data_IF_235349266673
#
_entry.id   IF_235349266673
#
_cell.length_a   1.000
_cell.length_b   1.000
_cell.length_c   1.000
_cell.angle_alpha   90.00
_cell.angle_beta   90.00
_cell.angle_gamma   90.00
#
_symmetry.space_group_name_H-M   'P 1'
#
loop_
_entity.id
_entity.type
_entity.pdbx_description
1 polymer ?
#
# COMPACT_ATOMS: atom_id res chain seq x y z
N UNK A 1 -3.78 4.75 17.92
CA UNK A 1 -5.38 5.49 18.09
C UNK A 1 -5.45 6.15 19.35
N UNK A 2 -5.78 5.64 20.32
CA UNK A 2 -5.46 6.69 21.88
C UNK A 2 -4.41 7.18 21.75
N UNK A 3 -3.30 6.77 21.28
CA UNK A 3 -1.66 7.88 21.77
C UNK A 3 -1.70 9.22 20.97
N UNK A 4 -2.94 9.00 19.80
CA UNK A 4 -2.76 10.10 18.99
C UNK A 4 -4.22 11.46 19.26
N UNK A 5 -4.78 10.09 20.18
CA UNK A 5 -6.38 11.19 20.05
C UNK A 5 -5.69 12.12 21.63
N UNK A 6 -4.67 11.35 22.86
CA UNK A 6 -4.80 12.05 23.43
C UNK A 6 -3.10 13.07 23.48
N UNK A 7 -2.52 13.12 22.51
CA UNK A 7 -1.76 14.11 21.85
C UNK A 7 -2.35 15.25 21.53
N UNK A 8 -3.45 14.64 20.72
CA UNK A 8 -4.22 16.21 20.29
C UNK A 8 -4.90 17.17 21.08
N UNK A 9 -5.37 16.46 22.47
CA UNK A 9 -6.05 16.58 23.71
C UNK A 9 -5.23 18.02 23.89
N UNK A 10 -4.00 16.99 24.31
CA UNK A 10 -2.46 17.59 24.83
C UNK A 10 -2.10 19.09 24.51
N UNK A 11 -2.00 18.84 22.80
CA UNK A 11 -1.52 20.28 22.10
C UNK A 11 -3.26 20.99 21.96
N UNK A 12 -4.16 20.77 22.85
CA UNK A 12 -5.40 22.08 22.83
C UNK A 12 -5.96 21.76 21.77
N UNK A 13 -6.11 20.77 20.82
CA UNK A 13 -7.16 20.82 19.76
C UNK A 13 -8.06 19.79 20.27
N UNK A 14 -9.22 19.80 19.83
CA UNK A 14 -10.89 19.75 20.52
C UNK A 14 -12.14 19.17 18.94
N UNK A 15 -11.19 18.38 18.67
CA UNK A 15 -12.52 17.46 18.27
C UNK A 15 -13.50 17.11 18.41
N UNK A 16 -14.91 17.64 17.45
CA UNK A 16 -16.05 17.46 17.79
C UNK A 16 -16.42 16.01 17.69
N UNK A 17 -15.58 15.32 16.57
CA UNK A 17 -15.75 14.23 16.28
C UNK A 17 -14.59 13.40 15.81
N UNK A 18 -13.40 12.64 16.75
CA UNK A 18 -12.31 12.07 16.39
C UNK A 18 -12.74 10.36 16.20
N UNK A 19 -12.82 10.28 14.95
CA UNK A 19 -13.37 8.40 15.03
C UNK A 19 -11.99 7.87 14.37
N UNK A 20 -12.21 6.34 13.82
CA UNK A 20 -11.66 5.68 13.20
C UNK A 20 -12.47 5.20 12.05
N UNK A 21 -10.56 4.25 10.49
CA UNK A 21 -11.67 4.03 9.83
C UNK A 21 -12.10 2.30 10.22
N UNK A 22 -11.25 1.41 10.98
CA UNK A 22 -12.15 0.73 11.60
C UNK A 22 -13.35 0.36 12.08
N UNK A 23 -13.98 1.89 12.12
CA UNK A 23 -15.45 1.66 12.82
C UNK A 23 -16.80 0.46 11.73
N UNK A 24 -17.61 0.43 12.58
CA UNK A 24 -18.72 -0.28 11.46
C UNK A 24 -19.30 0.41 10.65
N UNK A 25 -19.59 2.06 10.77
CA UNK A 25 -20.38 2.79 10.35
C UNK A 25 -19.18 3.30 9.09
N UNK A 26 -17.69 3.05 9.43
CA UNK A 26 -16.77 3.33 7.96
C UNK A 26 -16.97 2.51 7.25
N UNK A 27 -16.92 1.39 7.61
CA UNK A 27 -17.27 -0.09 6.80
C UNK A 27 -18.24 -0.21 5.93
N UNK A 28 -19.33 0.31 6.38
CA UNK A 28 -20.79 0.24 5.96
C UNK A 28 -20.84 1.57 5.29
N UNK A 29 -20.28 2.66 4.59
CA UNK A 29 -20.26 3.47 4.43
C UNK A 29 -19.39 3.83 2.89
N UNK A 30 -18.15 2.92 3.00
CA UNK A 30 -17.36 2.55 2.16
C UNK A 30 -17.87 1.39 1.41
N UNK A 31 -18.16 0.41 2.07
CA UNK A 31 -19.06 -1.33 0.85
C UNK A 31 -20.14 -0.07 0.03
N UNK A 32 -21.06 0.80 0.92
CA UNK A 32 -22.55 1.24 0.25
C UNK A 32 -21.81 2.09 -0.86
N UNK A 33 -20.50 2.67 -1.05
CA UNK A 33 -20.68 3.71 -1.84
C UNK A 33 -19.73 3.08 -3.49
N UNK A 34 -18.62 2.12 -2.72
CA UNK A 34 -18.32 1.13 -3.60
C UNK A 34 -19.48 0.38 -4.55
N UNK A 35 -20.34 -0.28 -3.69
CA UNK A 35 -21.59 -0.91 -4.82
C UNK A 35 -22.53 0.11 -5.72
N UNK A 36 -22.83 1.40 -4.99
CA UNK A 36 -23.41 2.19 -5.81
C UNK A 36 -22.47 2.45 -7.30
N UNK A 37 -21.18 3.04 -6.98
CA UNK A 37 -20.30 2.94 -8.22
C UNK A 37 -20.39 1.87 -9.49
N UNK A 38 -19.95 0.51 -8.87
CA UNK A 38 -20.15 -0.59 -9.54
C UNK A 38 -21.97 -1.02 -10.01
N UNK A 39 -22.83 -0.51 -9.44
CA UNK A 39 -24.12 -0.74 -9.66
C UNK A 39 -24.32 0.16 -10.99
N UNK A 40 -24.01 1.65 -11.11
CA UNK A 40 -23.68 2.58 -12.74
C UNK A 40 -23.11 2.11 -13.47
N UNK A 41 -22.14 0.67 -13.40
CA UNK A 41 -21.05 0.70 -14.44
C UNK A 41 -20.44 2.04 -14.42
N UNK A 42 -20.10 2.39 -13.30
CA UNK A 42 -18.94 3.51 -12.82
C UNK A 42 -17.39 2.89 -13.05
N UNK A 43 -17.09 1.22 -13.36
CA UNK A 43 -16.18 0.64 -13.14
C UNK A 43 -15.47 0.06 -14.51
N UNK A 44 -14.35 -0.18 -14.66
CA UNK A 44 -14.14 -0.92 -15.59
C UNK A 44 -12.92 -2.11 -14.87
N UNK A 45 -13.40 -3.05 -14.84
CA UNK A 45 -12.28 -4.46 -14.35
C UNK A 45 -11.28 -4.93 -15.27
N UNK A 46 -9.73 -4.67 -15.23
CA UNK A 46 -8.74 -4.56 -15.88
C UNK A 46 -7.80 -6.11 -15.17
N UNK A 47 -7.18 -6.72 -15.57
CA UNK A 47 -6.07 -7.71 -15.38
C UNK A 47 -5.02 -7.27 -15.70
N UNK A 48 -4.53 -7.63 -14.81
CA UNK A 48 -2.90 -6.54 -13.87
C UNK A 48 -1.78 -7.69 -14.22
N UNK A 49 -0.54 -7.47 -14.31
CA UNK A 49 1.02 -7.88 -13.49
C UNK A 49 1.01 -7.43 -12.53
N UNK A 50 1.14 -8.41 -11.24
CA UNK A 50 1.97 -8.13 -10.07
C UNK A 50 2.52 -8.71 -9.35
N UNK A 51 3.59 -8.44 -8.48
CA UNK A 51 4.89 -8.93 -7.64
C UNK A 51 3.64 -10.42 -6.88
N UNK A 52 4.04 -11.14 -7.18
CA UNK A 52 3.85 -12.34 -5.94
C UNK A 52 4.91 -12.86 -5.23
N UNK A 53 5.18 -12.99 -3.84
CA UNK A 53 5.82 -14.21 -3.31
C UNK A 53 5.29 -15.74 -2.66
N UNK A 54 6.17 -16.49 -3.93
CA UNK A 54 5.70 -17.81 -3.66
C UNK A 54 6.02 -18.45 -2.63
N UNK A 55 6.86 -17.51 -1.76
CA UNK A 55 7.07 -18.35 -0.34
C UNK A 55 5.91 -17.71 1.03
N UNK A 56 5.97 -16.89 0.88
CA UNK A 56 5.02 -16.35 1.79
C UNK A 56 3.39 -16.41 1.25
N UNK A 57 2.95 -16.84 -0.23
CA UNK A 57 1.48 -17.08 -0.87
C UNK A 57 0.67 -16.18 -1.04
N UNK A 58 1.61 -15.13 -1.14
CA UNK A 58 0.34 -13.61 -1.27
C UNK A 58 1.15 -12.81 -2.31
N UNK A 59 0.47 -11.49 -3.39
CA UNK A 59 0.46 -10.67 -3.75
C UNK A 59 0.89 -9.57 -2.95
N UNK A 60 2.26 -8.96 -3.39
CA UNK A 60 2.96 -8.15 -2.81
C UNK A 60 2.32 -6.81 -3.28
N UNK A 61 2.14 -5.31 -2.01
CA UNK A 61 1.95 -4.61 -1.96
C UNK A 61 3.79 -3.46 -2.11
N UNK A 62 3.61 -2.33 -3.29
CA UNK A 62 4.74 -1.76 -3.48
C UNK A 62 5.81 -1.63 -2.08
N UNK A 63 5.23 -1.71 -1.16
CA UNK A 63 5.69 -1.27 0.41
C UNK A 63 6.66 -2.66 0.98
N UNK A 64 6.01 -3.72 0.26
CA UNK A 64 6.57 -5.16 0.53
C UNK A 64 7.70 -6.01 -0.42
N UNK A 65 8.24 -4.17 -1.35
CA UNK A 65 9.19 -4.65 -2.34
C UNK A 65 10.07 -4.27 -2.27
N UNK A 66 11.16 -4.25 -2.05
CA UNK A 66 12.73 -4.00 -1.83
C UNK A 66 13.66 -4.46 -2.90
N UNK A 67 14.43 -3.50 -3.26
CA UNK A 67 15.23 -4.06 -4.25
C UNK A 67 16.37 -2.82 -4.49
N UNK A 68 17.36 -2.88 -5.38
CA UNK A 68 18.40 -1.72 -5.59
C UNK A 68 17.52 -0.56 -6.26
N UNK A 69 18.05 0.37 -5.59
CA UNK A 69 17.33 1.80 -6.76
C UNK A 69 18.46 2.39 -8.04
N UNK A 70 17.42 2.49 -9.24
CA UNK A 70 18.15 2.44 -10.49
C UNK A 70 18.65 3.77 -10.39
N UNK A 71 18.60 4.95 -9.54
CA UNK A 71 18.97 6.58 -9.63
C UNK A 71 20.35 6.56 -9.15
N UNK A 72 20.00 6.11 -7.52
CA UNK A 72 21.47 6.07 -7.01
C UNK A 72 22.15 4.36 -6.10
N UNK A 73 21.45 3.80 -6.77
CA UNK A 73 22.15 2.48 -6.38
C UNK A 73 21.91 2.17 -5.15
N UNK A 74 21.03 2.82 -4.17
CA UNK A 74 21.03 2.54 -2.96
C UNK A 74 19.93 0.79 -3.10
N UNK A 75 21.12 0.01 -1.81
CA UNK A 75 20.30 -1.18 -2.31
C UNK A 75 19.23 -1.69 -1.53
N UNK A 76 18.64 -0.47 -1.10
CA UNK A 76 17.50 -0.87 0.39
C UNK A 76 16.13 -0.02 -0.14
N UNK A 77 16.01 0.33 -1.37
CA UNK A 77 14.76 1.13 -1.78
C UNK A 77 13.41 0.34 -1.78
N UNK A 78 12.35 0.66 -1.56
CA UNK A 78 11.13 0.34 -1.54
C UNK A 78 10.32 0.81 -2.93
N UNK A 79 9.49 -0.21 -2.99
CA UNK A 79 9.04 -0.39 -4.67
C UNK A 79 8.32 0.85 -4.90
N UNK A 80 7.80 1.78 -3.72
CA UNK A 80 7.15 3.45 -3.93
C UNK A 80 8.24 4.19 -3.99
N UNK A 81 9.39 4.07 -3.22
CA UNK A 81 9.78 5.41 -3.21
C UNK A 81 11.54 5.11 -2.43
N UNK A 82 12.63 5.71 -2.96
CA UNK A 82 13.57 5.36 -2.64
C UNK A 82 14.13 6.83 -1.48
N UNK A 83 14.35 5.80 -0.41
CA UNK A 83 14.57 6.73 1.46
C UNK A 83 15.98 7.87 0.92
N UNK A 84 16.86 7.15 -0.37
CA UNK A 84 17.78 7.94 -0.31
C UNK A 84 18.35 9.13 -0.98
N UNK A 85 17.39 8.90 -1.95
CA UNK A 85 17.76 10.36 -3.08
C UNK A 85 15.70 10.83 -3.31
N UNK A 86 14.90 10.01 -2.60
CA UNK A 86 13.58 10.66 -2.38
C UNK A 86 12.90 10.47 -3.56
N UNK A 87 13.57 9.99 -5.01
CA UNK A 87 12.66 9.58 -6.12
C UNK A 87 11.60 8.50 -5.70
N UNK A 88 10.75 8.51 -6.30
CA UNK A 88 9.32 7.66 -6.61
C UNK A 88 9.63 6.48 -7.67
N UNK A 89 9.15 5.61 -6.93
CA UNK A 89 9.52 4.56 -7.78
C UNK A 89 8.39 3.67 -8.27
N UNK A 90 8.30 3.06 -9.38
CA UNK A 90 7.44 1.41 -9.19
C UNK A 90 8.31 0.25 -8.63
N UNK A 91 7.62 -0.93 -8.26
CA UNK A 91 8.25 -1.75 -7.73
C UNK A 91 8.89 -2.47 -9.35
N UNK A 92 8.68 -2.15 -10.44
CA UNK A 92 8.99 -2.56 -11.55
C UNK A 92 10.43 -2.10 -11.96
N UNK A 93 10.36 -0.95 -11.35
CA UNK A 93 11.89 -0.05 -11.75
C UNK A 93 12.84 -0.22 -11.05
N UNK A 94 12.50 -1.43 -9.85
CA UNK A 94 13.88 -1.85 -8.94
C UNK A 94 14.68 -2.76 -9.75
N UNK A 95 16.05 -2.53 -9.41
CA UNK A 95 16.80 -3.60 -9.87
C UNK A 95 16.98 -4.76 -8.35
N UNK A 96 16.78 -6.09 -8.70
CA UNK A 96 16.75 -7.20 -8.27
C UNK A 96 16.17 -7.39 -6.96
N UNK A 97 14.52 -6.64 -7.35
CA UNK A 97 13.31 -7.03 -6.78
C UNK A 97 13.48 -8.07 -5.40
N UNK A 98 12.67 -7.86 -4.30
CA UNK A 98 13.03 -8.96 -3.39
C UNK A 98 11.83 -8.71 -2.29
N UNK A 99 10.90 -10.11 -1.68
CA UNK A 99 10.19 -9.93 -1.22
C UNK A 99 10.56 -9.50 0.17
N UNK A 100 10.32 -8.42 1.10
CA UNK A 100 10.12 -7.56 2.25
C UNK A 100 9.65 -8.76 3.72
N UNK A 101 8.91 -9.51 3.02
CA UNK A 101 8.23 -10.90 3.77
C UNK A 101 9.12 -12.17 3.89
N UNK A 102 9.45 -12.51 3.06
CA UNK A 102 10.17 -13.68 3.03
C UNK A 102 11.94 -13.83 2.89
N UNK A 103 11.97 -12.63 1.80
CA UNK A 103 13.22 -12.22 1.09
C UNK A 103 13.66 -12.92 -0.46
N UNK A 104 12.55 -14.05 -0.35
CA UNK A 104 12.75 -14.48 -1.71
C UNK A 104 12.59 -13.07 -3.07
N UNK A 105 12.93 -14.18 -4.36
CA UNK A 105 12.64 -13.45 -5.54
C UNK A 105 11.11 -13.36 -5.91
N UNK A 106 10.34 -12.15 -5.86
CA UNK A 106 9.27 -12.33 -6.21
C UNK A 106 9.05 -12.74 -7.76
N UNK A 107 8.17 -13.37 -8.23
CA UNK A 107 7.63 -13.50 -9.62
C UNK A 107 6.06 -12.73 -9.85
N UNK A 108 6.00 -12.04 -11.43
CA UNK A 108 4.99 -11.50 -11.98
C UNK A 108 4.18 -12.52 -12.02
N UNK A 109 2.90 -12.25 -11.53
CA UNK A 109 1.57 -13.25 -11.78
C UNK A 109 0.31 -12.14 -12.21
N UNK A 110 -0.39 -12.93 -12.48
CA UNK A 110 -1.48 -11.78 -13.52
C UNK A 110 -3.10 -12.41 -12.54
N UNK A 111 -3.44 -10.86 -11.90
CA UNK A 111 -4.49 -10.83 -10.77
C UNK A 111 -5.50 -10.09 -11.37
N UNK A 112 -6.85 -9.69 -10.86
CA UNK A 112 -7.85 -9.01 -11.57
C UNK A 112 -8.10 -8.22 -10.09
#
# INVERSE_FOLDING_TARGET
>A
HELIKKSFEEFGISFDIYSRTTSDIHKKTASDMFLKIYENDGFQEIESEQYYDEEAGQFLADRYITGTCPHCSNQRAYGDQCEQCGTSLSPTDLINPKSALSGSIPVMRTTK
#
